data_IF_720953653292
#
_entry.id   IF_720953653292
#
_cell.length_a   1.000
_cell.length_b   1.000
_cell.length_c   1.000
_cell.angle_alpha   90.00
_cell.angle_beta   90.00
_cell.angle_gamma   90.00
#
_symmetry.space_group_name_H-M   'P 1'
#
loop_
_entity.id
_entity.type
_entity.pdbx_description
1 polymer ?
#
# COMPACT_ATOMS: atom_id res chain seq x y z
N UNK A 1 19.91 19.88 19.94
CA UNK A 1 18.61 19.82 19.65
C UNK A 1 18.22 18.93 18.48
N UNK A 2 17.93 17.51 18.40
CA UNK A 2 17.92 16.42 17.75
C UNK A 2 17.06 16.92 16.97
N UNK A 3 16.85 17.52 15.81
CA UNK A 3 15.83 17.53 14.58
C UNK A 3 16.05 16.17 13.81
N UNK A 4 15.03 15.59 14.53
CA UNK A 4 14.35 14.46 13.74
C UNK A 4 13.46 15.07 12.58
N UNK A 5 14.05 15.35 11.74
CA UNK A 5 12.92 15.26 10.78
C UNK A 5 12.24 14.28 10.28
N UNK A 6 11.33 13.91 10.63
CA UNK A 6 10.37 12.67 10.37
C UNK A 6 9.82 12.87 8.41
N UNK A 7 11.33 12.68 7.62
CA UNK A 7 10.94 12.75 6.00
C UNK A 7 9.95 11.67 6.02
N UNK A 8 9.13 12.65 5.07
CA UNK A 8 8.18 11.68 4.59
C UNK A 8 8.31 10.48 3.79
N UNK A 9 7.93 9.29 3.98
CA UNK A 9 8.27 8.01 3.65
C UNK A 9 8.36 7.86 2.64
N UNK A 10 9.34 7.69 1.42
CA UNK A 10 8.83 7.60 0.14
C UNK A 10 7.80 6.73 -0.49
N UNK A 11 7.02 6.51 -1.48
CA UNK A 11 6.08 5.89 -2.17
C UNK A 11 6.83 4.46 -2.10
N UNK A 12 8.04 4.53 -2.41
CA UNK A 12 9.16 3.25 -2.61
C UNK A 12 9.49 2.31 -1.71
N UNK A 13 9.59 2.91 -0.68
CA UNK A 13 10.27 2.70 0.65
C UNK A 13 8.66 2.11 1.93
N UNK A 14 7.83 2.84 1.21
CA UNK A 14 6.34 2.41 1.89
C UNK A 14 6.05 1.14 1.19
N UNK A 15 6.12 0.53 -0.34
CA UNK A 15 6.19 -0.45 -0.84
C UNK A 15 7.15 -1.64 -0.52
N UNK A 16 7.88 -1.33 0.06
CA UNK A 16 9.13 -1.79 -0.14
C UNK A 16 8.77 -2.45 1.99
N UNK A 17 8.04 -1.57 2.49
CA UNK A 17 7.61 -2.01 4.07
C UNK A 17 6.61 -3.52 3.61
N UNK A 18 5.77 -3.10 2.63
CA UNK A 18 4.72 -3.88 3.09
C UNK A 18 4.91 -5.23 1.80
N UNK A 19 5.98 -4.96 1.09
CA UNK A 19 6.07 -6.32 0.58
C UNK A 19 6.90 -6.97 1.49
N UNK A 20 7.62 -6.65 2.20
CA UNK A 20 8.99 -7.37 3.37
C UNK A 20 7.87 -7.91 4.47
N UNK A 21 6.55 -7.78 4.65
CA UNK A 21 5.55 -8.02 5.28
C UNK A 21 4.91 -9.13 5.09
N UNK A 22 4.86 -9.39 3.70
CA UNK A 22 4.18 -10.44 2.73
C UNK A 22 2.94 -10.37 2.75
N UNK A 23 2.01 -8.79 3.25
CA UNK A 23 0.69 -8.82 3.00
C UNK A 23 0.16 -8.50 1.29
N UNK A 24 2.04 -8.34 0.74
CA UNK A 24 1.55 -7.53 -0.40
C UNK A 24 0.82 -8.63 -1.80
N UNK A 25 1.63 -10.23 -0.98
CA UNK A 25 1.34 -11.12 -2.60
C UNK A 25 0.14 -11.43 -2.37
N UNK A 26 -0.59 -11.51 -1.37
CA UNK A 26 -1.95 -12.05 -1.69
C UNK A 26 -2.85 -11.29 -2.27
N UNK A 27 -2.71 -9.91 -1.95
CA UNK A 27 -3.10 -8.71 -2.36
C UNK A 27 -3.40 -8.66 -4.18
N UNK A 28 -1.33 -8.98 -4.44
CA UNK A 28 -1.66 -8.89 -5.94
C UNK A 28 -1.91 -10.36 -6.89
N UNK A 29 -1.97 -11.26 -6.21
CA UNK A 29 -2.63 -12.20 -6.61
C UNK A 29 -4.09 -12.43 -6.95
N UNK A 30 -5.09 -11.41 -5.63
CA UNK A 30 -6.31 -11.43 -5.86
C UNK A 30 -6.66 -10.53 -7.32
N UNK A 31 -5.88 -9.41 -7.50
CA UNK A 31 -5.64 -8.31 -8.74
C UNK A 31 -5.38 -8.67 -9.89
N UNK A 32 -4.27 -9.85 -10.14
CA UNK A 32 -3.99 -10.89 -11.48
C UNK A 32 -5.12 -11.91 -11.26
N UNK A 33 -5.63 -12.40 -10.42
CA UNK A 33 -7.11 -13.17 -10.76
C UNK A 33 -8.64 -12.35 -10.92
N UNK A 34 -8.39 -10.75 -11.18
CA UNK A 34 -9.48 -9.95 -11.42
C UNK A 34 -10.48 -9.82 -10.65
N UNK A 35 -10.15 -10.48 -9.57
CA UNK A 35 -11.21 -10.43 -8.02
C UNK A 35 -10.75 -9.33 -7.05
N UNK A 36 -10.17 -8.05 -7.77
CA UNK A 36 -9.81 -7.17 -6.76
C UNK A 36 -9.22 -6.20 -7.41
N UNK A 37 -10.09 -4.84 -7.72
CA UNK A 37 -10.07 -3.84 -8.44
C UNK A 37 -9.15 -2.93 -7.68
N UNK A 38 -7.52 -2.48 -8.37
CA UNK A 38 -6.77 -1.36 -7.69
C UNK A 38 -7.83 -0.15 -7.44
N UNK A 39 -7.70 0.32 -8.45
CA UNK A 39 -8.65 1.65 -8.57
C UNK A 39 -9.85 1.98 -9.41
N UNK A 40 -10.70 3.20 -9.28
CA UNK A 40 -11.96 3.30 -9.44
C UNK A 40 -12.80 3.08 -7.94
N UNK A 41 -14.07 3.34 -8.01
CA UNK A 41 -15.17 3.66 -7.09
C UNK A 41 -14.94 2.19 -6.05
N UNK A 42 -14.66 1.85 -5.03
CA UNK A 42 -14.42 0.70 -4.53
C UNK A 42 -13.60 0.01 -4.68
N UNK A 43 -12.33 0.35 -5.85
CA UNK A 43 -11.27 -0.02 -5.37
C UNK A 43 -9.87 0.02 -4.29
N UNK A 44 -8.87 -1.09 -4.56
CA UNK A 44 -8.12 -1.33 -3.47
C UNK A 44 -7.62 -0.01 -2.31
N UNK A 45 -6.92 0.71 -3.51
CA UNK A 45 -5.93 1.96 -3.20
C UNK A 45 -7.51 2.89 -2.48
N UNK A 46 -8.18 3.61 -3.42
CA UNK A 46 -8.95 4.34 -2.33
C UNK A 46 -9.60 4.22 -1.05
N UNK A 47 -10.10 2.97 -1.27
CA UNK A 47 -10.43 2.01 0.25
C UNK A 47 -9.41 2.27 1.87
N UNK A 48 -8.07 1.36 0.89
CA UNK A 48 -6.99 1.68 1.85
C UNK A 48 -6.56 3.58 1.95
N UNK A 49 -6.79 4.25 1.41
CA UNK A 49 -6.79 5.54 2.10
C UNK A 49 -7.82 6.09 3.18
N UNK A 50 -8.99 5.59 2.90
CA UNK A 50 -9.74 5.89 3.93
C UNK A 50 -10.05 4.72 5.15
N UNK A 51 -9.32 3.60 5.41
CA UNK A 51 -9.65 2.96 6.39
C UNK A 51 -7.93 3.29 7.28
N UNK A 52 -7.40 4.46 6.85
CA UNK A 52 -6.18 4.91 7.81
C UNK A 52 -7.09 6.48 8.35
#
# INVERSE_FOLDING_TARGET
>A
MDVTTDEPMSGADAVEALKSAGVLDDVLAKIDAGQLQLTGQGGFLPEMVKAV
#
